data_IF_112795743248
#
_entry.id   IF_112795743248
#
_cell.length_a   1.000
_cell.length_b   1.000
_cell.length_c   1.000
_cell.angle_alpha   90.00
_cell.angle_beta   90.00
_cell.angle_gamma   90.00
#
_symmetry.space_group_name_H-M   'P 1'
#
loop_
_entity.id
_entity.type
_entity.pdbx_description
1 polymer ?
#
# COMPACT_ATOMS: atom_id res chain seq x y z
N UNK A 1 54.72 42.72 36.05
CA UNK A 1 53.34 43.35 35.18
C UNK A 1 52.47 42.05 35.22
N UNK A 2 51.75 41.57 36.18
CA UNK A 2 51.05 40.36 36.00
C UNK A 2 49.51 41.00 35.35
N UNK A 3 49.38 40.80 34.36
CA UNK A 3 48.47 40.29 33.27
C UNK A 3 47.29 40.20 33.26
N UNK A 4 46.38 40.88 33.03
CA UNK A 4 45.28 41.59 32.51
C UNK A 4 44.82 40.97 31.36
N UNK A 5 45.93 39.45 31.22
CA UNK A 5 45.24 39.01 30.00
C UNK A 5 43.93 38.02 29.88
N UNK A 6 43.59 37.60 31.12
CA UNK A 6 41.99 37.20 31.18
C UNK A 6 40.78 37.62 30.63
N UNK A 7 40.69 39.26 30.96
CA UNK A 7 39.64 39.81 30.57
C UNK A 7 39.98 39.91 28.78
N UNK A 8 41.02 39.77 28.22
CA UNK A 8 41.32 39.68 26.95
C UNK A 8 40.98 38.93 26.11
N UNK A 9 41.18 37.02 26.71
CA UNK A 9 40.57 36.17 26.81
C UNK A 9 39.33 35.69 26.58
N UNK A 10 38.61 36.08 27.68
CA UNK A 10 36.73 36.41 27.64
C UNK A 10 36.66 37.25 26.84
N UNK A 11 37.20 38.22 26.66
CA UNK A 11 36.35 39.29 24.93
C UNK A 11 36.50 38.37 23.80
N UNK A 12 37.81 38.06 23.39
CA UNK A 12 37.75 36.67 22.67
C UNK A 12 37.35 36.02 22.41
N UNK A 13 36.96 34.93 23.19
CA UNK A 13 35.84 34.11 23.41
C UNK A 13 34.39 33.90 22.87
N UNK A 14 34.26 35.69 23.65
CA UNK A 14 32.79 36.49 23.56
C UNK A 14 32.58 36.94 21.89
N UNK A 15 33.70 36.45 21.61
CA UNK A 15 33.69 37.26 20.03
C UNK A 15 33.99 36.49 18.95
N UNK A 16 34.24 35.34 19.42
CA UNK A 16 34.57 34.08 18.94
C UNK A 16 33.13 33.22 18.71
N UNK A 17 32.51 33.10 20.53
CA UNK A 17 30.93 32.88 20.03
C UNK A 17 29.72 33.76 20.10
N UNK A 18 30.06 35.17 19.47
CA UNK A 18 28.49 35.91 18.58
C UNK A 18 29.12 35.69 17.23
N UNK A 19 30.27 35.22 17.10
CA UNK A 19 30.78 34.79 15.50
C UNK A 19 30.40 33.57 14.68
N UNK A 20 30.48 32.68 15.42
CA UNK A 20 29.62 31.59 15.82
C UNK A 20 27.95 31.14 15.92
N UNK A 21 27.39 32.26 16.54
CA UNK A 21 26.05 31.99 16.72
C UNK A 21 25.56 32.77 15.43
N UNK A 22 26.38 34.13 14.89
CA UNK A 22 25.87 34.43 13.97
C UNK A 22 24.96 34.04 12.65
N UNK A 23 25.08 32.73 11.78
CA UNK A 23 24.25 32.25 11.12
C UNK A 23 23.16 31.46 11.89
N UNK A 24 23.04 31.31 12.97
CA UNK A 24 22.04 30.49 13.44
C UNK A 24 20.88 31.82 13.55
N UNK A 25 21.45 32.57 14.20
CA UNK A 25 19.99 34.07 13.94
C UNK A 25 20.17 34.40 12.85
N UNK A 26 20.72 34.42 11.64
CA UNK A 26 20.59 34.55 10.31
C UNK A 26 19.47 34.13 9.97
N UNK A 27 19.92 32.45 10.09
CA UNK A 27 18.79 31.50 9.43
C UNK A 27 17.65 31.59 10.40
N UNK A 28 17.65 31.47 11.35
CA UNK A 28 16.02 31.55 12.37
C UNK A 28 15.57 32.90 12.56
N UNK A 29 15.76 33.82 12.23
CA UNK A 29 15.59 35.34 12.05
C UNK A 29 14.88 35.33 10.98
N UNK A 30 15.00 34.54 9.86
CA UNK A 30 14.46 34.78 8.79
C UNK A 30 12.99 34.39 8.21
N UNK A 31 12.21 35.35 7.88
CA UNK A 31 10.59 35.25 8.27
C UNK A 31 10.16 33.77 6.91
N UNK A 32 8.97 33.08 7.00
CA UNK A 32 9.36 31.54 6.67
C UNK A 32 9.11 31.68 5.72
N UNK A 33 8.34 32.34 4.98
CA UNK A 33 8.66 32.74 3.27
C UNK A 33 9.47 33.26 2.90
N UNK A 34 10.49 33.63 2.98
CA UNK A 34 11.98 34.15 3.21
C UNK A 34 12.80 32.96 2.82
N UNK A 35 12.54 31.85 3.58
CA UNK A 35 13.12 30.71 4.05
C UNK A 35 12.35 29.95 2.31
N UNK A 36 11.45 29.35 2.19
CA UNK A 36 10.77 28.62 1.62
C UNK A 36 11.35 29.31 0.01
N UNK A 37 11.06 30.72 0.22
CA UNK A 37 11.70 31.48 -1.57
C UNK A 37 13.38 30.48 -1.84
N UNK A 38 14.09 30.89 -0.64
CA UNK A 38 15.42 30.85 -0.50
C UNK A 38 15.62 29.14 -1.15
N UNK A 39 14.53 28.53 -0.81
CA UNK A 39 15.20 26.79 -0.61
C UNK A 39 14.49 26.47 -2.15
N UNK A 40 13.53 27.51 -2.52
CA UNK A 40 13.26 26.90 -4.24
C UNK A 40 14.05 28.03 -5.13
N UNK A 41 14.70 29.22 -5.11
CA UNK A 41 15.61 30.10 -5.76
C UNK A 41 16.86 29.73 -5.90
N UNK A 42 17.47 29.73 -4.76
CA UNK A 42 19.00 29.05 -4.38
C UNK A 42 19.04 27.95 -3.29
N UNK A 43 18.68 26.80 -3.41
CA UNK A 43 18.96 26.07 -2.68
C UNK A 43 20.50 25.35 -1.97
N UNK A 44 21.41 25.66 -3.02
CA UNK A 44 23.09 25.66 -2.60
C UNK A 44 23.23 26.39 -1.56
N UNK A 45 22.46 27.85 -1.66
CA UNK A 45 22.99 28.77 -0.27
C UNK A 45 21.74 28.23 0.65
N UNK A 46 20.75 27.73 0.68
CA UNK A 46 19.65 27.49 1.69
C UNK A 46 20.41 26.24 2.86
N UNK A 47 21.04 25.03 2.02
CA UNK A 47 21.64 24.15 2.64
C UNK A 47 22.82 24.78 3.31
N UNK A 48 23.47 25.53 2.54
CA UNK A 48 24.72 26.06 3.13
C UNK A 48 24.46 26.80 4.91
N UNK A 49 23.25 27.66 4.62
CA UNK A 49 23.57 28.41 5.77
C UNK A 49 22.38 27.30 6.62
N UNK A 50 21.68 26.37 6.37
CA UNK A 50 21.00 25.73 7.57
C UNK A 50 22.28 24.87 8.27
N UNK A 51 22.98 24.41 8.01
CA UNK A 51 24.91 23.59 7.80
C UNK A 51 25.32 23.99 8.75
N UNK A 52 25.33 25.35 8.92
CA UNK A 52 26.38 26.61 9.66
C UNK A 52 25.46 26.78 11.14
N UNK A 53 23.79 27.35 11.00
CA UNK A 53 22.91 27.27 11.88
C UNK A 53 23.05 25.58 12.91
N UNK A 54 22.95 26.19 14.38
CA UNK A 54 23.26 25.41 15.47
C UNK A 54 21.79 24.55 15.09
N UNK A 55 21.65 23.71 15.16
CA UNK A 55 20.12 22.79 14.69
C UNK A 55 19.51 22.80 16.27
N UNK A 56 18.40 23.51 16.47
CA UNK A 56 17.23 23.19 17.41
C UNK A 56 17.13 22.18 17.89
N UNK A 57 16.52 21.40 18.78
CA UNK A 57 15.87 20.82 19.39
C UNK A 57 14.36 20.76 19.43
N UNK A 58 13.29 19.40 19.21
CA UNK A 58 12.40 19.47 19.48
C UNK A 58 11.30 20.21 19.79
N UNK A 59 11.91 20.95 20.93
CA UNK A 59 11.08 21.85 22.20
C UNK A 59 11.20 23.41 21.24
N UNK A 60 12.30 23.39 20.40
CA UNK A 60 12.62 24.80 19.89
C UNK A 60 11.91 24.99 18.41
N UNK A 61 12.09 23.99 17.44
CA UNK A 61 11.66 24.15 16.17
C UNK A 61 10.26 23.72 16.31
N UNK A 62 9.83 22.87 17.11
CA UNK A 62 8.21 22.20 16.96
C UNK A 62 9.26 20.99 15.93
N UNK A 63 7.92 20.05 16.03
CA UNK A 63 8.24 18.43 15.19
C UNK A 63 7.43 17.77 15.80
N UNK A 64 7.68 16.31 15.74
CA UNK A 64 6.80 14.90 16.07
C UNK A 64 7.87 14.32 17.14
N UNK A 65 6.95 13.45 17.88
CA UNK A 65 7.49 12.90 18.83
C UNK A 65 6.76 11.85 19.33
N UNK A 66 6.89 10.86 18.60
CA UNK A 66 6.33 9.29 18.28
C UNK A 66 7.04 8.42 19.12
N UNK A 67 5.86 7.51 19.82
CA UNK A 67 6.47 6.10 20.29
C UNK A 67 5.42 5.03 19.84
N UNK A 68 6.43 4.23 19.48
CA UNK A 68 5.98 3.40 18.51
C UNK A 68 6.23 1.65 19.89
N UNK A 69 5.61 0.86 19.17
CA UNK A 69 5.29 -0.02 19.90
C UNK A 69 5.66 -1.49 18.17
N UNK A 70 6.55 -2.41 18.74
CA UNK A 70 7.16 -3.78 17.98
C UNK A 70 5.94 -4.68 18.61
N UNK A 71 5.25 -5.17 17.84
CA UNK A 71 4.50 -6.41 18.15
C UNK A 71 5.15 -7.64 17.88
N UNK A 72 5.42 -7.94 19.27
CA UNK A 72 6.62 -9.47 19.46
C UNK A 72 5.65 -10.34 19.86
N UNK A 73 4.23 -10.69 19.71
CA UNK A 73 3.64 -11.71 19.89
C UNK A 73 3.66 -12.73 19.48
N UNK A 74 4.27 -13.92 19.85
CA UNK A 74 4.82 -15.43 19.27
C UNK A 74 6.19 -15.70 19.06
N UNK A 75 6.92 -14.00 19.32
CA UNK A 75 8.46 -14.39 19.28
C UNK A 75 8.80 -15.05 20.61
N UNK A 76 10.16 -15.52 20.66
CA UNK A 76 10.90 -16.39 21.75
C UNK A 76 11.68 -14.79 22.44
N UNK A 77 11.84 -14.60 23.53
CA UNK A 77 12.22 -13.26 24.34
C UNK A 77 13.87 -12.89 23.11
N UNK A 78 14.47 -14.06 22.54
CA UNK A 78 15.78 -13.19 21.68
C UNK A 78 14.98 -13.00 20.45
N UNK A 79 14.61 -13.47 20.16
CA UNK A 79 13.74 -13.40 18.50
C UNK A 79 12.95 -11.73 18.78
N UNK A 80 12.45 -11.28 19.94
CA UNK A 80 11.64 -10.31 20.11
C UNK A 80 12.64 -8.96 20.30
N UNK A 81 13.83 -9.23 20.98
CA UNK A 81 15.00 -8.10 20.83
C UNK A 81 15.98 -7.68 19.73
N UNK A 82 15.67 -8.88 18.92
CA UNK A 82 16.44 -8.84 17.63
C UNK A 82 15.22 -8.11 16.75
N UNK A 83 13.95 -8.56 17.06
CA UNK A 83 13.32 -7.40 16.18
C UNK A 83 12.93 -6.18 16.69
N UNK A 84 13.56 -5.57 17.75
CA UNK A 84 13.04 -4.81 17.93
C UNK A 84 14.48 -3.68 17.64
N UNK A 85 15.60 -4.73 17.65
CA UNK A 85 16.86 -4.13 17.16
C UNK A 85 17.16 -3.28 15.60
N UNK A 86 16.63 -4.56 14.78
CA UNK A 86 16.25 -4.62 13.60
C UNK A 86 15.29 -3.25 13.22
N UNK A 87 14.51 -3.33 13.73
CA UNK A 87 12.93 -2.17 13.51
C UNK A 87 13.84 -0.95 13.94
N UNK A 88 14.65 -0.78 14.68
CA UNK A 88 15.34 0.71 15.00
C UNK A 88 15.98 1.14 14.03
N UNK A 89 17.30 -0.30 13.47
CA UNK A 89 17.95 -0.03 12.25
C UNK A 89 17.09 1.01 11.08
N UNK A 90 16.24 -0.03 10.73
CA UNK A 90 15.21 0.51 9.51
C UNK A 90 14.35 1.87 9.70
N UNK A 91 13.78 2.20 11.17
CA UNK A 91 13.41 3.16 11.18
C UNK A 91 14.49 3.98 10.75
N UNK A 92 15.67 3.98 11.36
CA UNK A 92 16.68 5.13 11.34
C UNK A 92 16.85 4.96 9.73
N UNK A 93 17.02 3.74 9.14
CA UNK A 93 17.33 4.12 7.79
C UNK A 93 16.56 4.93 6.80
N UNK A 94 15.58 4.75 7.33
CA UNK A 94 14.28 5.63 6.63
C UNK A 94 14.13 7.11 6.88
N UNK A 95 14.51 7.65 8.36
CA UNK A 95 14.09 8.79 8.57
C UNK A 95 16.16 9.46 7.90
N UNK A 96 16.70 9.05 8.14
CA UNK A 96 17.86 9.37 7.17
C UNK A 96 17.82 9.93 5.57
N UNK A 97 16.99 8.81 5.47
CA UNK A 97 17.17 9.07 3.87
C UNK A 97 15.76 10.15 3.45
N UNK A 98 14.93 10.31 4.87
CA UNK A 98 13.55 11.71 4.25
C UNK A 98 14.20 12.52 4.58
N UNK A 99 15.39 12.81 5.66
CA UNK A 99 16.42 13.80 5.72
C UNK A 99 16.07 14.92 6.56
N UNK A 100 15.17 14.46 7.79
CA UNK A 100 15.42 14.84 9.03
C UNK A 100 16.52 15.33 9.38
N UNK A 101 17.02 16.60 9.51
CA UNK A 101 18.09 17.01 10.90
C UNK A 101 18.05 16.31 12.13
N UNK A 102 19.02 15.57 12.85
CA UNK A 102 19.23 15.23 13.83
C UNK A 102 17.84 14.47 14.73
N UNK A 103 17.38 13.70 13.82
CA UNK A 103 16.48 12.69 14.66
C UNK A 103 16.92 11.80 15.95
N UNK A 104 16.21 12.35 16.70
CA UNK A 104 16.33 11.16 17.49
C UNK A 104 15.48 9.62 18.02
N UNK A 105 16.09 8.78 17.96
CA UNK A 105 15.75 7.52 16.90
C UNK A 105 16.15 6.71 18.60
N UNK A 106 15.53 6.23 20.00
CA UNK A 106 16.20 5.46 20.78
C UNK A 106 15.05 4.42 21.41
N UNK A 107 15.71 3.34 21.78
CA UNK A 107 14.83 2.10 22.53
C UNK A 107 14.66 2.46 23.52
N UNK A 108 12.91 2.33 23.98
CA UNK A 108 12.61 2.54 25.12
C UNK A 108 12.15 0.87 26.01
N UNK A 109 12.70 0.35 26.89
CA UNK A 109 11.94 -0.81 26.96
C UNK A 109 12.06 -2.06 26.49
N UNK A 110 11.72 -3.00 26.42
CA UNK A 110 11.99 -4.08 25.66
C UNK A 110 11.21 -4.38 24.26
N UNK A 111 9.70 -3.58 24.18
CA UNK A 111 9.39 -3.40 22.85
C UNK A 111 9.16 -1.64 22.07
N UNK A 112 9.65 -1.14 22.47
CA UNK A 112 9.18 0.60 22.44
C UNK A 112 9.99 1.13 21.76
N UNK A 113 10.66 1.84 20.63
CA UNK A 113 11.02 2.76 20.12
C UNK A 113 10.46 4.31 20.19
N UNK A 114 10.94 5.07 20.64
CA UNK A 114 10.85 6.77 20.87
C UNK A 114 11.11 7.09 19.56
N UNK A 115 11.15 7.77 18.45
CA UNK A 115 11.40 8.69 17.49
C UNK A 115 10.52 10.30 17.33
N UNK A 116 12.26 11.01 17.74
CA UNK A 116 11.59 12.55 17.54
C UNK A 116 12.07 12.59 16.05
N UNK A 117 11.13 13.47 15.49
CA UNK A 117 11.89 14.58 14.76
C UNK A 117 11.36 15.92 14.40
N UNK A 118 12.81 16.82 15.28
CA UNK A 118 12.24 18.32 14.91
C UNK A 118 12.35 18.96 13.50
N UNK A 119 11.53 19.86 13.58
CA UNK A 119 11.82 20.65 12.34
C UNK A 119 10.83 19.88 10.89
N UNK A 120 10.11 18.66 11.08
CA UNK A 120 9.57 17.99 10.29
C UNK A 120 8.25 19.12 10.08
N UNK A 121 7.41 19.57 8.87
CA UNK A 121 6.22 20.31 8.24
C UNK A 121 5.13 19.10 8.30
N UNK A 122 5.43 18.08 7.65
CA UNK A 122 4.87 16.88 7.09
C UNK A 122 4.46 15.73 8.07
N UNK A 123 3.88 15.90 9.26
CA UNK A 123 3.72 14.79 10.02
C UNK A 123 3.04 13.72 9.59
N UNK A 124 2.35 13.49 9.00
CA UNK A 124 1.28 12.36 8.31
C UNK A 124 2.36 11.37 7.23
N UNK A 125 2.89 12.42 6.47
CA UNK A 125 3.85 11.59 5.30
C UNK A 125 4.95 10.86 6.56
N UNK A 126 5.41 11.45 7.24
CA UNK A 126 6.83 10.51 7.93
C UNK A 126 6.22 9.85 8.78
N UNK A 127 5.04 9.29 9.63
CA UNK A 127 4.01 8.59 9.84
C UNK A 127 3.84 7.34 9.05
N UNK A 128 4.08 8.18 7.34
CA UNK A 128 3.65 6.88 7.22
C UNK A 128 4.29 5.69 6.43
N UNK A 129 5.63 6.82 6.10
CA UNK A 129 7.13 6.40 5.82
C UNK A 129 7.39 5.63 7.00
N UNK A 130 7.52 6.02 7.89
CA UNK A 130 8.16 4.79 9.18
C UNK A 130 7.04 3.66 9.59
N UNK A 131 6.00 3.82 9.84
CA UNK A 131 5.43 2.94 10.29
C UNK A 131 4.92 1.58 9.18
N UNK A 132 5.43 1.91 8.11
CA UNK A 132 4.55 1.05 7.09
C UNK A 132 6.03 -0.45 6.94
N UNK A 133 5.39 -1.31 7.07
CA UNK A 133 5.74 -2.64 7.38
C UNK A 133 6.45 -3.15 5.95
N UNK A 134 6.29 -2.59 4.61
CA UNK A 134 7.25 -2.39 3.79
C UNK A 134 7.47 -3.68 2.97
N UNK A 135 6.92 -4.74 3.67
CA UNK A 135 6.48 -6.21 3.07
C UNK A 135 6.54 -6.38 1.55
N UNK A 136 7.80 -6.52 0.51
CA UNK A 136 7.94 -6.65 -0.69
C UNK A 136 8.09 -7.99 -0.80
N UNK A 137 6.92 -8.26 -1.92
CA UNK A 137 7.18 -9.92 -2.30
C UNK A 137 6.78 -9.53 -3.80
N UNK A 138 7.13 -10.39 -4.43
CA UNK A 138 6.80 -10.64 -5.72
C UNK A 138 6.47 -12.06 -6.16
N UNK A 139 5.06 -12.14 -6.72
CA UNK A 139 3.95 -13.30 -6.61
C UNK A 139 3.38 -13.35 -8.07
N UNK A 140 3.28 -14.74 -8.18
CA UNK A 140 3.15 -14.95 -9.52
C UNK A 140 1.46 -14.96 -9.72
N UNK A 141 0.81 -14.44 -10.35
CA UNK A 141 -0.88 -14.43 -10.80
C UNK A 141 -0.97 -15.67 -11.53
N UNK A 142 -1.74 -15.78 -10.93
CA UNK A 142 -2.77 -17.10 -11.50
C UNK A 142 -3.05 -16.45 -12.69
N UNK A 143 -3.43 -17.81 -13.80
CA UNK A 143 -4.38 -17.28 -14.99
C UNK A 143 -5.64 -16.80 -14.74
N UNK A 144 -6.56 -15.73 -15.51
CA UNK A 144 -7.48 -15.06 -14.98
C UNK A 144 -8.92 -16.44 -15.57
N UNK A 145 -8.88 -16.64 -15.95
CA UNK A 145 -9.83 -18.32 -16.01
C UNK A 145 -9.80 -19.31 -14.48
N UNK A 146 -8.89 -19.10 -14.05
CA UNK A 146 -8.60 -19.70 -13.07
C UNK A 146 -9.65 -18.83 -12.02
N UNK A 147 -8.80 -17.65 -11.61
CA UNK A 147 -9.88 -16.63 -10.44
C UNK A 147 -11.08 -16.70 -10.90
N UNK A 148 -11.75 -16.46 -12.03
CA UNK A 148 -12.99 -16.48 -12.52
C UNK A 148 -13.92 -17.66 -12.10
N UNK A 149 -13.27 -19.07 -12.12
CA UNK A 149 -14.12 -20.28 -11.84
C UNK A 149 -14.04 -20.24 -10.48
N UNK A 150 -12.70 -19.60 -9.63
CA UNK A 150 -12.46 -19.79 -7.64
C UNK A 150 -13.77 -18.93 -7.77
N UNK A 151 -14.18 -17.95 -8.07
CA UNK A 151 -14.98 -16.34 -7.80
C UNK A 151 -16.31 -17.29 -7.85
N UNK A 152 -16.87 -18.12 -9.00
CA UNK A 152 -17.85 -18.51 -8.80
C UNK A 152 -18.83 -19.43 -7.98
N UNK A 153 -17.31 -20.68 -7.57
CA UNK A 153 -17.50 -21.35 -6.94
C UNK A 153 -17.83 -20.70 -5.22
N UNK A 154 -16.95 -19.73 -4.64
CA UNK A 154 -17.28 -18.91 -3.32
C UNK A 154 -18.70 -17.97 -3.63
N UNK A 155 -19.12 -17.76 -4.80
CA UNK A 155 -20.36 -17.01 -4.95
C UNK A 155 -21.55 -18.01 -4.62
N UNK A 156 -21.62 -19.00 -5.41
CA UNK A 156 -22.24 -20.57 -5.18
C UNK A 156 -22.47 -20.72 -3.17
N UNK A 157 -21.08 -21.05 -2.83
CA UNK A 157 -21.14 -21.39 -1.48
C UNK A 157 -21.69 -20.62 -0.39
N UNK A 158 -21.47 -19.13 -0.76
CA UNK A 158 -21.69 -18.07 -0.40
C UNK A 158 -23.58 -18.01 -0.28
N UNK A 159 -24.02 -17.93 -1.76
CA UNK A 159 -25.83 -17.90 -1.87
C UNK A 159 -25.97 -19.45 -0.84
N UNK A 160 -25.77 -20.56 -1.26
CA UNK A 160 -26.02 -21.50 -0.59
C UNK A 160 -25.91 -21.73 0.91
N UNK A 161 -25.68 -21.28 1.61
CA UNK A 161 -25.26 -20.68 2.88
C UNK A 161 -26.45 -19.90 3.84
N UNK A 162 -26.79 -18.81 3.13
CA UNK A 162 -28.02 -18.25 3.67
C UNK A 162 -29.05 -18.42 3.13
N UNK A 163 -29.54 -19.25 2.04
CA UNK A 163 -30.55 -20.34 2.47
C UNK A 163 -30.96 -21.18 2.75
N UNK A 164 -30.22 -21.59 4.04
CA UNK A 164 -29.95 -22.56 5.04
C UNK A 164 -29.96 -21.72 6.76
N UNK A 165 -29.98 -20.67 6.46
CA UNK A 165 -29.97 -19.48 7.71
C UNK A 165 -31.22 -18.85 7.74
N UNK A 166 -31.78 -18.30 6.32
CA UNK A 166 -32.84 -17.88 6.45
C UNK A 166 -34.28 -19.01 6.76
N UNK A 167 -33.54 -20.41 6.33
CA UNK A 167 -35.48 -21.34 6.62
C UNK A 167 -34.53 -21.69 7.81
N UNK A 168 -33.71 -21.41 8.66
CA UNK A 168 -33.57 -21.60 10.26
C UNK A 168 -34.29 -20.63 11.31
N UNK A 169 -34.69 -19.42 10.69
CA UNK A 169 -35.35 -18.09 11.12
C UNK A 169 -37.03 -18.21 11.17
N UNK A 170 -37.63 -18.96 10.28
CA UNK A 170 -38.78 -19.19 9.92
C UNK A 170 -39.80 -20.42 10.78
N UNK A 171 -39.07 -20.86 11.29
CA UNK A 171 -39.60 -21.97 12.19
C UNK A 171 -40.41 -22.06 13.59
N UNK A 172 -40.70 -20.98 13.78
CA UNK A 172 -42.10 -21.06 15.14
C UNK A 172 -43.27 -20.66 14.90
N UNK A 173 -44.45 -21.23 14.76
CA UNK A 173 -45.60 -20.78 14.34
C UNK A 173 -46.35 -21.21 13.27
N UNK A 174 -47.20 -22.56 12.88
CA UNK A 174 -48.10 -22.46 12.16
C UNK A 174 -48.38 -24.45 12.42
N UNK A 175 -49.63 -24.70 13.24
CA UNK A 175 -50.43 -25.34 13.03
C UNK A 175 -51.08 -26.25 12.12
N UNK A 176 -51.03 -27.32 12.09
CA UNK A 176 -51.92 -28.56 11.52
C UNK A 176 -53.52 -27.81 11.17
N UNK A 177 -53.47 -28.05 9.90
CA UNK A 177 -54.66 -28.84 9.29
C UNK A 177 -54.31 -30.22 7.47
N UNK A 178 -54.27 -30.98 7.76
CA UNK A 178 -55.02 -31.60 6.74
C UNK A 178 -55.50 -31.48 5.36
N UNK A 179 -55.66 -32.71 4.59
CA UNK A 179 -55.91 -33.23 3.20
C UNK A 179 -55.34 -32.75 1.96
N UNK A 180 -54.72 -33.55 1.03
CA UNK A 180 -55.41 -34.27 0.36
C UNK A 180 -55.39 -34.05 -1.08
N UNK A 181 -55.09 -34.48 -2.17
CA UNK A 181 -55.21 -35.20 -3.58
C UNK A 181 -54.90 -34.56 -4.62
N UNK A 182 -54.14 -35.07 -5.35
CA UNK A 182 -54.09 -35.57 -6.90
C UNK A 182 -54.42 -34.28 -7.59
N UNK A 183 -53.46 -34.43 -9.00
CA UNK A 183 -53.59 -35.37 -10.47
C UNK A 183 -52.85 -34.72 -11.22
N UNK A 184 -52.29 -35.69 -11.79
CA UNK A 184 -51.31 -35.63 -13.12
C UNK A 184 -52.02 -34.88 -14.47
N UNK A 185 -51.31 -34.13 -15.21
CA UNK A 185 -51.15 -34.42 -16.51
C UNK A 185 -50.48 -33.35 -16.99
N UNK A 186 -48.98 -34.11 -17.78
CA UNK A 186 -49.04 -34.32 -19.02
C UNK A 186 -48.40 -33.28 -20.14
N UNK A 187 -47.41 -33.04 -21.10
CA UNK A 187 -46.92 -32.92 -22.44
C UNK A 187 -47.74 -31.95 -23.11
N UNK A 188 -46.83 -31.00 -23.95
CA UNK A 188 -46.56 -31.40 -24.91
C UNK A 188 -45.77 -30.42 -25.81
N UNK A 189 -44.93 -30.61 -26.67
CA UNK A 189 -43.88 -29.87 -28.13
C UNK A 189 -44.77 -28.61 -28.25
N UNK A 190 -43.70 -27.72 -29.23
CA UNK A 190 -43.50 -27.78 -30.23
C UNK A 190 -42.63 -26.30 -30.52
N UNK A 191 -41.36 -26.72 -30.80
CA UNK A 191 -40.38 -26.23 -31.61
C UNK A 191 -41.05 -25.21 -32.99
N UNK A 192 -40.25 -23.80 -33.20
CA UNK A 192 -39.74 -23.96 -34.57
C UNK A 192 -38.61 -22.19 -34.28
N UNK A 193 -37.43 -22.18 -35.00
CA UNK A 193 -36.69 -21.76 -35.55
C UNK A 193 -36.84 -21.21 -37.29
N UNK A 194 -36.19 -20.31 -37.51
CA UNK A 194 -35.42 -19.18 -37.65
C UNK A 194 -35.67 -18.02 -38.94
N UNK A 195 -35.05 -17.34 -38.48
CA UNK A 195 -34.46 -16.31 -40.03
C UNK A 195 -34.23 -14.44 -39.43
N UNK A 196 -33.18 -14.54 -39.64
CA UNK A 196 -32.12 -14.12 -40.99
C UNK A 196 -32.40 -13.05 -40.96
N UNK A 197 -31.31 -12.30 -41.35
CA UNK A 197 -31.01 -10.63 -41.92
C UNK A 197 -31.58 -9.82 -41.79
N UNK A 198 -30.60 -8.59 -41.45
CA UNK A 198 -30.50 -7.35 -41.85
C UNK A 198 -29.21 -6.34 -41.02
N UNK A 199 -28.31 -6.32 -42.04
CA UNK A 199 -27.09 -4.97 -41.70
C UNK A 199 -27.54 -3.63 -41.25
N UNK A 200 -26.82 -3.11 -40.33
CA UNK A 200 -25.99 -2.29 -40.81
C UNK A 200 -25.72 -1.20 -39.16
N UNK A 201 -24.21 -1.00 -38.75
CA UNK A 201 -23.17 -0.23 -38.63
C UNK A 201 -23.92 1.20 -37.82
N UNK A 202 -23.31 1.14 -36.80
CA UNK A 202 -22.59 2.40 -35.92
C UNK A 202 -23.06 1.90 -34.66
N UNK A 203 -21.53 2.84 -34.20
CA UNK A 203 -21.05 2.09 -32.65
C UNK A 203 -21.65 2.37 -31.29
N UNK A 204 -21.80 1.49 -30.67
CA UNK A 204 -22.00 1.20 -29.19
C UNK A 204 -21.75 2.14 -28.37
N UNK A 205 -22.50 2.93 -27.76
CA UNK A 205 -22.30 3.59 -26.32
C UNK A 205 -22.51 2.71 -25.07
N UNK A 206 -21.48 2.04 -24.41
CA UNK A 206 -22.01 1.05 -23.22
C UNK A 206 -23.07 1.17 -22.98
N UNK A 207 -23.39 -0.52 -23.29
CA UNK A 207 -25.02 -0.93 -22.87
C UNK A 207 -24.63 -1.74 -21.67
N UNK A 208 -24.43 -0.82 -20.36
CA UNK A 208 -24.49 -1.84 -18.98
C UNK A 208 -26.04 -2.41 -18.91
N UNK A 209 -26.00 -3.61 -18.81
CA UNK A 209 -27.40 -4.47 -18.52
C UNK A 209 -28.79 -3.99 -18.72
N UNK A 210 -29.62 -4.31 -19.72
CA UNK A 210 -31.02 -4.23 -19.60
C UNK A 210 -31.45 -5.15 -18.46
N UNK A 211 -32.70 -4.45 -17.75
CA UNK A 211 -32.89 -5.25 -16.48
C UNK A 211 -34.57 -5.14 -16.87
N UNK A 212 -34.73 -6.20 -17.23
CA UNK A 212 -36.06 -6.70 -17.40
C UNK A 212 -36.63 -7.29 -15.98
N UNK A 213 -37.59 -6.72 -15.83
CA UNK A 213 -38.25 -6.55 -14.34
C UNK A 213 -38.46 -7.91 -13.91
N UNK A 214 -37.86 -8.67 -12.89
CA UNK A 214 -37.94 -9.31 -12.39
C UNK A 214 -38.10 -9.50 -10.86
N UNK A 215 -38.53 -9.51 -10.17
CA UNK A 215 -39.54 -8.95 -8.49
C UNK A 215 -38.26 -8.94 -7.94
N UNK A 216 -38.48 -7.92 -7.29
CA UNK A 216 -38.00 -7.22 -6.04
C UNK A 216 -37.31 -7.80 -4.93
N UNK A 217 -37.80 -8.95 -4.94
CA UNK A 217 -36.88 -10.00 -3.67
C UNK A 217 -35.61 -10.85 -4.74
N UNK A 218 -36.05 -11.22 -6.05
CA UNK A 218 -34.79 -11.82 -6.86
C UNK A 218 -33.73 -10.42 -6.80
N UNK A 219 -34.06 -9.66 -7.01
CA UNK A 219 -33.29 -7.92 -7.14
C UNK A 219 -32.59 -7.69 -5.44
N UNK A 220 -32.67 -7.84 -4.56
CA UNK A 220 -32.62 -7.52 -3.15
C UNK A 220 -31.62 -8.49 -2.90
N UNK A 221 -31.31 -10.27 -3.75
CA UNK A 221 -30.86 -11.17 -3.21
C UNK A 221 -29.68 -11.17 -4.66
N UNK A 222 -29.64 -11.07 -5.25
CA UNK A 222 -28.84 -10.86 -6.29
C UNK A 222 -28.03 -9.36 -6.22
N UNK A 223 -28.72 -8.38 -5.25
CA UNK A 223 -27.38 -7.33 -4.88
C UNK A 223 -26.36 -7.50 -3.85
N UNK A 224 -26.84 -8.68 -2.68
CA UNK A 224 -25.87 -9.62 -2.11
C UNK A 224 -24.75 -10.93 -2.34
N UNK A 225 -24.93 -11.11 -3.81
CA UNK A 225 -23.81 -11.97 -4.05
C UNK A 225 -22.34 -11.13 -4.62
N UNK A 226 -21.93 -12.16 -4.19
CA UNK A 226 -20.03 -11.42 -4.66
C UNK A 226 -20.02 -11.37 -5.87
N UNK A 227 -20.69 -11.66 -7.33
CA UNK A 227 -20.42 -11.80 -8.95
C UNK A 227 -21.44 -10.48 -9.36
N UNK A 228 -21.97 -10.27 -8.13
CA UNK A 228 -22.87 -8.44 -8.73
C UNK A 228 -22.09 -7.06 -8.21
N UNK A 229 -21.22 -7.57 -7.20
CA UNK A 229 -20.25 -6.47 -6.95
C UNK A 229 -18.82 -6.59 -7.54
N UNK A 230 -18.55 -7.61 -8.04
CA UNK A 230 -17.59 -7.66 -9.39
C UNK A 230 -17.88 -6.85 -10.43
N UNK A 231 -17.12 -5.93 -11.60
CA UNK A 231 -17.07 -4.59 -12.88
C UNK A 231 -15.90 -5.84 -13.41
N UNK A 232 -16.13 -6.14 -14.61
CA UNK A 232 -15.12 -6.15 -15.84
C UNK A 232 -14.79 -4.87 -15.87
N UNK A 233 -12.97 -4.17 -16.27
CA UNK A 233 -12.22 -3.53 -16.80
C UNK A 233 -11.85 -4.05 -17.94
N UNK A 234 -11.98 -4.04 -19.24
CA UNK A 234 -11.28 -4.46 -20.09
C UNK A 234 -11.85 -6.38 -20.21
N UNK A 235 -10.37 -6.99 -19.81
CA UNK A 235 -9.91 -8.77 -19.40
C UNK A 235 -10.44 -8.61 -18.09
N UNK A 236 -10.13 -7.59 -16.99
CA UNK A 236 -9.50 -7.84 -15.74
C UNK A 236 -10.91 -7.79 -14.78
N UNK A 237 -11.06 -8.21 -13.47
CA UNK A 237 -11.53 -8.16 -12.72
C UNK A 237 -11.80 -7.05 -11.75
N UNK A 238 -12.51 -5.89 -11.41
CA UNK A 238 -12.39 -4.85 -10.80
C UNK A 238 -13.23 -5.24 -9.82
N UNK A 239 -13.07 -4.61 -8.30
CA UNK A 239 -14.60 -4.27 -7.59
C UNK A 239 -14.42 -2.84 -7.25
N UNK A 240 -15.47 -1.78 -7.08
CA UNK A 240 -15.97 -0.77 -6.97
C UNK A 240 -15.96 0.01 -5.29
N UNK A 241 -15.34 1.04 -5.71
CA UNK A 241 -14.30 1.08 -4.11
C UNK A 241 -15.55 1.23 -2.87
N UNK A 242 -17.15 1.85 -3.27
CA UNK A 242 -17.77 1.40 -2.71
C UNK A 242 -18.22 -0.04 -2.36
N UNK A 243 -18.05 -1.00 -2.67
CA UNK A 243 -18.10 -2.53 -2.31
C UNK A 243 -17.00 -2.75 -2.17
N UNK A 244 -15.76 -2.52 -1.95
CA UNK A 244 -14.29 -3.06 -1.73
C UNK A 244 -14.64 -3.90 0.09
N UNK A 245 -15.02 -3.32 0.86
CA UNK A 245 -15.20 -3.54 2.41
C UNK A 245 -16.16 -5.07 2.25
N UNK A 246 -17.20 -4.62 1.61
CA UNK A 246 -18.32 -6.21 1.13
C UNK A 246 -17.33 -7.39 0.56
N UNK A 247 -16.75 -7.08 -0.70
CA UNK A 247 -16.24 -7.85 -1.08
C UNK A 247 -15.12 -8.48 0.01
N UNK A 248 -14.03 -7.61 0.52
CA UNK A 248 -13.15 -8.22 1.48
C UNK A 248 -13.51 -8.61 2.43
N UNK A 249 -14.94 -8.73 3.11
CA UNK A 249 -15.94 -9.49 4.09
C UNK A 249 -15.95 -10.94 3.34
N UNK A 250 -16.88 -10.78 2.16
CA UNK A 250 -17.19 -12.17 1.70
C UNK A 250 -16.21 -12.53 1.64
N UNK A 251 -14.87 -12.11 0.85
CA UNK A 251 -13.77 -13.01 0.78
C UNK A 251 -13.20 -13.58 2.12
N UNK A 252 -13.42 -13.15 3.05
CA UNK A 252 -12.98 -13.68 4.48
C UNK A 252 -13.83 -14.25 5.32
N UNK A 253 -15.33 -14.65 4.33
CA UNK A 253 -15.75 -15.72 4.83
C UNK A 253 -15.32 -16.97 5.64
N UNK A 254 -15.76 -17.61 6.50
CA UNK A 254 -15.10 -19.10 6.54
C UNK A 254 -15.15 -20.15 5.72
N UNK A 255 -16.90 -19.70 5.29
CA UNK A 255 -17.17 -20.62 4.04
C UNK A 255 -16.15 -20.66 2.80
N UNK A 256 -16.21 -19.50 2.30
CA UNK A 256 -15.40 -18.71 1.34
C UNK A 256 -13.89 -19.37 1.50
N UNK A 257 -13.27 -19.00 2.48
CA UNK A 257 -12.19 -19.60 2.74
C UNK A 257 -12.05 -21.29 2.48
N UNK A 258 -13.51 -21.73 2.90
CA UNK A 258 -13.33 -23.16 2.91
C UNK A 258 -12.99 -23.57 1.64
N UNK A 259 -13.19 -22.78 0.10
CA UNK A 259 -12.77 -23.74 -0.94
C UNK A 259 -11.67 -22.88 -1.52
N UNK A 260 -11.12 -21.84 -1.39
CA UNK A 260 -9.76 -20.73 -1.29
C UNK A 260 -9.11 -22.01 -0.99
N UNK A 261 -8.07 -22.44 -1.83
CA UNK A 261 -6.87 -23.18 -1.53
C UNK A 261 -5.69 -22.61 -1.07
N UNK A 262 -5.15 -23.60 -0.40
CA UNK A 262 -3.73 -23.05 0.74
C UNK A 262 -2.90 -21.85 -0.06
N UNK A 263 -2.78 -22.57 -1.27
CA UNK A 263 -1.65 -21.84 -2.25
C UNK A 263 -1.94 -20.53 -2.98
N UNK A 264 -2.88 -20.03 -2.58
CA UNK A 264 -3.60 -19.10 -3.72
C UNK A 264 -4.43 -17.76 -2.60
N UNK A 265 -4.08 -16.62 -2.98
CA UNK A 265 -4.93 -15.76 -2.85
C UNK A 265 -5.18 -14.57 -2.86
N UNK A 266 -6.56 -14.02 -2.70
CA UNK A 266 -7.06 -12.72 -3.46
C UNK A 266 -6.17 -11.22 -3.17
N UNK A 267 -5.61 -10.79 -4.21
CA UNK A 267 -5.39 -9.57 -3.90
C UNK A 267 -5.94 -8.23 -4.68
N UNK A 268 -5.65 -6.86 -3.92
CA UNK A 268 -6.42 -5.92 -4.40
C UNK A 268 -5.06 -5.17 -5.08
N UNK A 269 -5.53 -4.08 -6.06
CA UNK A 269 -4.74 -2.94 -5.89
C UNK A 269 -3.93 -2.17 -4.99
N UNK A 270 -3.16 -1.48 -4.72
CA UNK A 270 -2.71 -0.35 -3.93
C UNK A 270 -3.70 0.54 -3.84
N UNK A 271 -3.54 0.91 -4.78
CA UNK A 271 -4.71 2.32 -4.95
C UNK A 271 -5.67 2.01 -6.12
N UNK A 272 -6.86 3.71 -5.97
CA UNK A 272 -8.25 2.73 -6.57
C UNK A 272 -7.31 3.82 -8.00
N UNK A 273 -8.03 2.90 -9.18
CA UNK A 273 -7.96 3.52 -10.30
C UNK A 273 -9.30 4.02 -10.94
N UNK A 274 -9.19 4.70 -12.32
CA UNK A 274 -10.54 5.06 -12.53
C UNK A 274 -10.56 6.82 -12.11
N UNK A 275 -11.85 7.07 -13.67
CA UNK A 275 -12.48 8.51 -12.73
C UNK A 275 -12.51 8.69 -11.52
N UNK A 276 -13.15 10.11 -11.04
CA UNK A 276 -13.64 10.45 -10.07
C UNK A 276 -14.93 10.27 -9.54
N UNK A 277 -15.35 9.98 -9.17
CA UNK A 277 -16.74 8.98 -9.15
C UNK A 277 -17.21 7.43 -9.35
N UNK A 278 -16.10 7.04 -10.06
CA UNK A 278 -16.21 5.43 -10.41
C UNK A 278 -14.64 4.44 -10.31
N UNK A 279 -14.15 5.21 -8.97
CA UNK A 279 -13.02 4.61 -8.36
C UNK A 279 -13.18 2.92 -8.18
N UNK A 280 -12.22 2.18 -8.63
CA UNK A 280 -12.39 0.59 -8.70
C UNK A 280 -10.79 0.16 -8.17
N UNK A 281 -10.98 -1.14 -7.55
CA UNK A 281 -9.43 -1.60 -7.43
C UNK A 281 -9.78 -2.98 -8.16
N UNK A 282 -8.60 -3.53 -8.89
CA UNK A 282 -8.15 -4.57 -9.45
C UNK A 282 -8.31 -5.30 -8.83
N UNK A 283 -8.84 -6.60 -8.98
CA UNK A 283 -8.83 -8.00 -8.26
C UNK A 283 -7.50 -9.03 -8.90
N UNK A 284 -6.82 -9.64 -8.32
CA UNK A 284 -5.67 -10.76 -8.89
C UNK A 284 -6.14 -12.03 -7.86
N UNK A 285 -5.99 -13.14 -8.22
CA UNK A 285 -5.76 -14.02 -7.90
C UNK A 285 -4.36 -14.76 -7.92
N UNK A 286 -3.21 -14.64 -6.58
CA UNK A 286 -1.76 -14.84 -6.45
C UNK A 286 -1.74 -15.88 -6.13
N UNK A 287 -0.88 -16.52 -6.13
CA UNK A 287 -0.20 -17.65 -5.83
C UNK A 287 0.91 -16.93 -4.06
N UNK A 288 0.11 -17.57 -2.72
CA UNK A 288 0.51 -17.14 -1.59
C UNK A 288 2.00 -17.08 -1.05
N UNK A 289 2.32 -18.33 -1.61
CA UNK A 289 4.07 -18.21 -1.78
C UNK A 289 5.14 -17.33 -2.61
N UNK A 290 5.45 -16.62 -2.19
CA UNK A 290 6.17 -15.18 -2.84
C UNK A 290 7.63 -16.19 -3.69
N UNK A 291 7.76 -15.37 -4.95
CA UNK A 291 8.97 -16.50 -6.11
C UNK A 291 10.38 -15.68 -5.21
N UNK A 292 9.75 -14.34 -5.05
CA UNK A 292 11.08 -13.57 -4.31
C UNK A 292 10.49 -12.76 -3.33
N UNK A 293 11.46 -11.87 -1.95
CA UNK A 293 11.15 -11.16 -1.41
C UNK A 293 12.32 -10.17 -1.31
N UNK A 294 11.58 -8.67 -0.42
CA UNK A 294 12.20 -7.73 -0.81
C UNK A 294 13.66 -7.81 -0.18
N UNK A 295 14.24 -8.69 0.68
CA UNK A 295 15.53 -8.67 1.25
C UNK A 295 16.32 -9.17 0.44
N UNK A 296 15.92 -9.63 -1.41
CA UNK A 296 16.56 -9.53 -2.95
C UNK A 296 16.79 -7.99 -3.34
N UNK A 297 16.26 -7.13 -2.81
CA UNK A 297 16.60 -5.58 -3.38
C UNK A 297 17.56 -5.12 -2.57
N UNK A 298 18.45 -4.98 -3.78
CA UNK A 298 19.91 -4.14 -3.35
C UNK A 298 19.78 -2.20 -3.45
N UNK A 299 18.82 -1.89 -4.25
CA UNK A 299 18.29 -0.82 -4.67
C UNK A 299 17.26 -0.09 -5.20
N UNK A 300 17.03 1.15 -4.55
CA UNK A 300 15.49 1.49 -5.27
C UNK A 300 15.68 3.38 -5.57
N UNK A 301 15.63 3.22 -6.80
CA UNK A 301 15.54 4.93 -7.28
C UNK A 301 14.33 5.18 -8.02
N UNK A 302 14.14 6.48 -7.49
CA UNK A 302 12.91 7.24 -8.84
C UNK A 302 13.63 7.44 -9.75
N UNK A 303 12.58 7.35 -10.83
CA UNK A 303 12.93 7.59 -12.30
C UNK A 303 11.85 8.12 -13.19
N UNK A 304 12.11 9.22 -14.25
CA UNK A 304 10.78 9.45 -14.86
C UNK A 304 10.82 8.31 -16.19
N UNK A 305 9.84 8.04 -16.29
CA UNK A 305 9.46 6.57 -17.56
C UNK A 305 9.53 6.80 -18.97
N UNK A 306 10.07 6.25 -19.69
CA UNK A 306 10.77 6.74 -20.73
C UNK A 306 10.21 6.01 -22.04
N UNK A 307 9.86 4.60 -21.64
CA UNK A 307 8.63 4.22 -22.26
C UNK A 307 7.51 4.36 -22.91
N UNK A 308 6.97 3.78 -23.72
CA UNK A 308 5.34 4.64 -24.19
C UNK A 308 4.55 4.13 -23.44
N UNK A 309 4.49 3.23 -22.78
CA UNK A 309 3.65 3.13 -21.72
C UNK A 309 3.34 3.74 -20.17
N UNK A 310 4.32 3.73 -19.89
CA UNK A 310 4.57 5.13 -18.77
C UNK A 310 5.35 6.25 -19.18
N UNK A 311 5.29 6.81 -20.02
CA UNK A 311 6.36 8.00 -20.54
C UNK A 311 6.02 8.96 -19.78
N UNK A 312 6.74 9.66 -19.30
CA UNK A 312 6.42 11.16 -17.70
C UNK A 312 6.05 11.01 -16.57
N UNK A 313 5.58 9.25 -16.31
CA UNK A 313 4.90 8.91 -14.57
C UNK A 313 6.21 8.95 -13.70
N UNK A 314 6.66 9.00 -13.01
CA UNK A 314 7.43 8.84 -11.76
C UNK A 314 7.40 6.83 -11.41
N UNK A 315 8.47 6.16 -11.73
CA UNK A 315 8.37 5.02 -11.49
C UNK A 315 9.43 5.09 -10.65
N UNK A 316 9.70 3.53 -9.99
CA UNK A 316 10.69 3.31 -8.84
C UNK A 316 11.36 2.51 -9.80
N UNK A 317 12.56 2.24 -10.07
CA UNK A 317 13.89 1.32 -10.76
C UNK A 317 14.11 0.93 -9.44
N UNK A 318 14.35 -0.83 -9.07
CA UNK A 318 14.62 -1.64 -8.38
C UNK A 318 15.96 -2.55 -9.19
N UNK A 319 16.33 -3.05 -8.22
CA UNK A 319 17.68 -3.41 -8.54
C UNK A 319 18.47 -4.49 -7.14
N UNK A 320 18.10 -5.39 -7.97
CA UNK A 320 18.31 -6.51 -7.05
C UNK A 320 20.06 -7.07 -6.66
N UNK A 321 20.01 -7.83 -5.61
CA UNK A 321 21.33 -8.39 -4.99
C UNK A 321 21.85 -9.35 -5.90
N UNK A 322 22.55 -9.65 -6.38
CA UNK A 322 23.43 -10.96 -6.79
C UNK A 322 23.33 -12.60 -6.79
N UNK A 323 22.54 -12.81 -6.17
CA UNK A 323 21.72 -13.54 -5.36
C UNK A 323 19.98 -13.49 -5.99
N UNK A 324 19.56 -12.18 -6.08
CA UNK A 324 18.30 -11.98 -6.39
C UNK A 324 18.34 -12.02 -7.78
N UNK A 325 19.29 -11.34 -8.60
CA UNK A 325 19.72 -11.83 -10.32
C UNK A 325 19.23 -13.12 -11.07
N UNK A 326 20.24 -13.93 -9.87
CA UNK A 326 19.85 -15.43 -10.33
C UNK A 326 18.75 -16.04 -10.42
N UNK A 327 18.00 -15.41 -9.17
CA UNK A 327 16.77 -16.11 -8.92
C UNK A 327 15.67 -15.26 -10.25
N UNK A 328 15.89 -14.13 -10.22
CA UNK A 328 15.23 -13.37 -10.88
C UNK A 328 14.44 -14.08 -12.48
N UNK A 329 16.39 -14.16 -12.99
CA UNK A 329 16.27 -14.94 -13.91
C UNK A 329 16.03 -15.99 -13.92
N UNK A 330 15.94 -16.73 -13.30
CA UNK A 330 14.85 -18.42 -13.20
C UNK A 330 13.54 -17.75 -13.18
N UNK A 331 13.02 -17.31 -12.67
CA UNK A 331 11.79 -17.08 -12.39
C UNK A 331 10.95 -16.34 -13.69
N UNK A 332 12.06 -15.58 -14.34
CA UNK A 332 11.16 -14.43 -15.31
C UNK A 332 11.74 -15.58 -16.70
N UNK A 333 12.69 -16.84 -16.64
CA UNK A 333 13.27 -17.86 -17.35
C UNK A 333 11.56 -18.53 -17.62
N UNK A 334 11.24 -19.00 -16.49
CA UNK A 334 10.35 -20.12 -16.59
C UNK A 334 8.66 -19.42 -16.41
N UNK A 335 8.76 -18.38 -16.57
CA UNK A 335 7.04 -18.15 -16.15
C UNK A 335 7.13 -16.55 -17.55
N UNK A 336 7.44 -16.67 -18.85
CA UNK A 336 7.41 -16.19 -19.89
C UNK A 336 5.78 -15.97 -20.09
N UNK A 337 5.13 -14.71 -20.19
CA UNK A 337 3.65 -14.57 -20.34
C UNK A 337 2.87 -14.52 -19.43
N UNK A 338 3.42 -15.43 -18.40
CA UNK A 338 2.51 -15.19 -16.85
C UNK A 338 2.91 -13.54 -16.45
N UNK A 339 1.91 -13.27 -15.90
CA UNK A 339 2.05 -12.31 -14.51
C UNK A 339 2.71 -12.37 -13.40
N UNK A 340 3.54 -11.54 -13.11
CA UNK A 340 4.37 -11.04 -11.58
C UNK A 340 3.90 -9.79 -10.94
N UNK A 341 3.12 -9.68 -9.73
CA UNK A 341 2.71 -9.01 -8.93
C UNK A 341 3.73 -8.44 -8.43
N UNK A 342 3.93 -7.18 -8.30
CA UNK A 342 4.29 -6.66 -7.52
C UNK A 342 4.06 -6.01 -5.80
N UNK A 343 3.71 -7.01 -4.79
CA UNK A 343 2.85 -6.98 -3.76
C UNK A 343 4.03 -5.97 -2.39
N UNK A 344 3.16 -5.24 -2.09
CA UNK A 344 3.94 -4.69 -0.56
C UNK A 344 2.68 -4.23 0.07
N UNK A 345 2.87 -4.88 1.14
CA UNK A 345 1.87 -4.74 2.83
C UNK A 345 0.63 -5.94 1.89
N UNK A 346 0.59 -6.84 1.32
CA UNK A 346 -0.66 -7.33 0.61
C UNK A 346 -1.44 -7.15 -0.32
N UNK A 347 -0.91 -5.72 -0.79
CA UNK A 347 -1.54 -4.83 -1.81
C UNK A 347 -0.83 -4.52 -3.40
N UNK A 348 -1.46 -4.81 -4.32
CA UNK A 348 -0.36 -4.95 -5.30
C UNK A 348 -0.11 -3.77 -6.11
N UNK A 349 0.96 -3.31 -6.05
CA UNK A 349 1.50 -1.35 -7.04
C UNK A 349 1.07 -2.11 -8.24
N UNK A 350 1.97 -3.25 -9.10
CA UNK A 350 2.06 -3.45 -10.58
C UNK A 350 1.83 -4.68 -10.26
N UNK A 351 1.38 -5.73 -11.68
CA UNK A 351 1.07 -6.80 -12.11
C UNK A 351 1.42 -7.17 -13.28
N UNK A 352 2.65 -6.74 -14.22
CA UNK A 352 3.15 -6.68 -15.21
C UNK A 352 3.13 -7.84 -15.59
N UNK A 353 3.20 -8.29 -17.33
CA UNK A 353 3.41 -9.53 -17.80
C UNK A 353 4.94 -9.89 -18.50
N UNK A 354 5.37 -11.12 -17.68
CA UNK A 354 6.62 -10.71 -18.11
C UNK A 354 6.94 -11.24 -19.66
N UNK A 355 7.69 -10.82 -20.23
CA UNK A 355 7.81 -10.27 -21.81
C UNK A 355 8.85 -11.23 -22.20
N UNK A 356 10.19 -11.23 -21.19
CA UNK A 356 11.53 -11.82 -22.00
C UNK A 356 12.14 -12.27 -20.26
N UNK A 357 13.23 -12.72 -20.46
CA UNK A 357 13.70 -13.48 -19.33
C UNK A 357 15.04 -12.35 -18.97
N UNK A 358 15.02 -11.68 -17.69
CA UNK A 358 15.56 -10.81 -17.13
C UNK A 358 16.84 -11.35 -16.64
N UNK A 359 17.49 -10.27 -17.65
CA UNK A 359 19.07 -11.51 -17.15
C UNK A 359 19.97 -10.19 -16.40
N UNK A 360 20.01 -9.13 -15.91
CA UNK A 360 20.06 -8.19 -14.86
C UNK A 360 19.62 -7.93 -13.83
N UNK A 361 18.41 -8.10 -13.00
CA UNK A 361 18.06 -8.08 -12.04
C UNK A 361 17.11 -6.37 -12.09
N UNK A 362 17.23 -6.12 -13.25
CA UNK A 362 16.58 -4.80 -13.24
C UNK A 362 15.25 -4.64 -13.10
N UNK A 363 13.86 -4.28 -12.43
CA UNK A 363 12.67 -4.36 -12.37
C UNK A 363 11.96 -2.83 -12.21
N UNK A 364 11.12 -2.29 -12.50
CA UNK A 364 10.77 -0.95 -12.33
C UNK A 364 8.83 -1.24 -11.72
N UNK A 365 8.80 -0.75 -10.74
CA UNK A 365 7.32 -0.28 -10.16
C UNK A 365 6.71 0.71 -10.67
N UNK A 366 5.82 0.73 -11.08
CA UNK A 366 4.72 1.60 -11.99
C UNK A 366 3.42 1.73 -11.22
N UNK A 367 2.65 2.59 -11.25
CA UNK A 367 1.81 3.15 -10.55
C UNK A 367 1.55 4.51 -8.96
N UNK A 368 2.84 4.57 -8.97
CA UNK A 368 3.33 5.89 -7.65
C UNK A 368 2.22 7.16 -8.67
N UNK A 369 1.63 7.80 -8.39
CA UNK A 369 0.45 9.02 -8.83
C UNK A 369 1.67 9.97 -8.64
N UNK A 370 2.33 10.11 -7.64
CA UNK A 370 2.98 11.35 -8.14
C UNK A 370 4.69 11.02 -7.60
N UNK A 371 4.93 12.19 -8.14
CA UNK A 371 7.28 11.95 -7.61
C UNK A 371 7.40 12.28 -6.25
N UNK A 372 6.85 12.53 -5.28
CA UNK A 372 6.51 12.51 -3.89
C UNK A 372 6.63 11.18 -3.16
N UNK A 373 5.42 10.28 -3.80
CA UNK A 373 5.01 9.15 -3.69
C UNK A 373 5.99 7.91 -3.89
N UNK A 374 6.51 8.22 -4.93
CA UNK A 374 7.89 7.38 -5.87
C UNK A 374 8.87 7.21 -4.59
N UNK A 375 9.31 8.87 -4.69
CA UNK A 375 10.59 9.10 -3.78
C UNK A 375 9.89 7.75 -1.96
N UNK A 376 8.78 8.13 -1.95
CA UNK A 376 8.76 7.71 -0.54
C UNK A 376 8.94 5.98 -0.65
N UNK A 377 7.76 5.59 -1.53
CA UNK A 377 8.19 4.24 -1.95
C UNK A 377 9.63 4.07 -2.21
N UNK A 378 10.74 4.17 -2.65
CA UNK A 378 11.94 3.94 -2.69
C UNK A 378 12.76 4.46 -1.74
N UNK A 379 12.25 5.32 -1.10
CA UNK A 379 12.82 4.98 0.60
C UNK A 379 12.84 3.94 1.33
N UNK A 380 11.06 3.52 1.62
CA UNK A 380 11.06 2.47 2.25
C UNK A 380 11.50 1.19 1.70
N UNK A 381 11.80 1.41 0.37
CA UNK A 381 12.08 -0.40 -0.22
C UNK A 381 13.55 -0.32 -0.07
N UNK A 382 14.19 0.67 0.08
CA UNK A 382 15.73 0.83 0.04
C UNK A 382 16.23 0.53 1.59
N UNK A 383 15.46 1.20 2.60
CA UNK A 383 15.75 1.00 3.99
C UNK A 383 15.32 -0.69 4.43
N UNK A 384 14.36 -1.16 3.45
CA UNK A 384 14.00 -2.24 4.23
C UNK A 384 12.74 -2.53 4.57
N UNK A 385 11.93 -4.07 4.66
CA UNK A 385 10.68 -4.33 5.56
C UNK A 385 11.19 -4.08 7.64
N UNK A 386 10.40 -3.80 7.94
CA UNK A 386 10.14 -4.06 9.22
C UNK A 386 10.18 -5.42 9.62
N UNK A 387 10.78 -6.14 10.46
CA UNK A 387 11.22 -7.60 11.08
C UNK A 387 9.75 -8.00 11.57
N UNK A 388 8.63 -6.72 12.20
CA UNK A 388 7.87 -7.02 12.90
C UNK A 388 6.75 -5.75 12.58
N UNK A 389 5.28 -6.33 12.59
CA UNK A 389 4.26 -5.07 12.64
C UNK A 389 4.85 -3.88 13.84
N UNK A 390 5.29 -2.47 13.48
CA UNK A 390 5.00 -1.53 14.54
C UNK A 390 3.95 -0.93 14.72
N UNK A 391 3.18 -0.41 15.79
CA UNK A 391 1.80 0.37 15.80
C UNK A 391 2.94 1.78 16.57
N UNK A 392 2.18 2.49 16.15
CA UNK A 392 1.86 3.96 16.77
C UNK A 392 0.91 3.92 17.96
N UNK A 393 1.75 4.18 19.30
CA UNK A 393 1.15 3.89 20.26
C UNK A 393 0.81 5.06 21.32
N UNK A 394 1.97 6.60 20.79
CA UNK A 394 1.86 7.59 20.79
C UNK A 394 2.27 8.72 19.97
N UNK A 395 1.49 9.63 19.83
CA UNK A 395 1.66 10.55 18.98
C UNK A 395 1.38 12.03 19.19
N UNK A 396 2.52 12.81 19.50
CA UNK A 396 2.48 14.27 19.78
C UNK A 396 3.00 15.45 19.23
N UNK A 397 2.48 16.12 18.25
CA UNK A 397 3.21 16.93 17.73
C UNK A 397 3.26 18.32 18.29
N UNK A 398 4.23 18.50 17.94
CA UNK A 398 5.04 19.70 19.30
C UNK A 398 5.00 20.79 18.27
N UNK A 399 4.32 21.95 18.46
CA UNK A 399 4.48 23.24 17.56
C UNK A 399 5.81 23.97 18.78
N UNK A 400 6.62 24.80 17.64
CA UNK A 400 7.91 25.70 18.36
C UNK A 400 7.13 26.53 19.84
N UNK A 401 7.86 26.40 20.73
CA UNK A 401 7.83 26.92 21.82
C UNK A 401 8.07 28.41 22.14
N UNK A 402 9.03 28.76 20.98
CA UNK A 402 9.46 29.84 21.12
C UNK A 402 8.77 30.66 19.82
N UNK A 403 7.48 30.93 19.46
CA UNK A 403 6.92 31.76 18.38
C UNK A 403 6.19 33.55 19.27
#
# INVERSE_FOLDING_TARGET
MKQNWKPLLILALLVAAVLHLYPTVEFYGMEPAQREALEHDAPASYYDMQRKAINLGLDLQGGIHLVMEVVTEGLSPEEARDAVDRAQEVIRNRVDQFGVAEPTIQRQGETRIIVELPGLQDVERAKNLIGQTALLEFQLVEPDEDRDRLVQRIDAVLAAGRSSDDSASDGDDAQVADAAEASEQAADTTSVAPSLFGQDSEPAESGLFDADAETAADAADDSRRLLSRLARVGSEVAVMQRDLAAVKAMLTDERAQAVIPDDVEFLFTSKPEGPEGNKYYMLYLARTRPEMTGNMIADAQVSIGQSVDYMGQPIVDLRTTDEGVRLFRRITGAHIQDRLAIVLDGAVYSAPTIQTKIMDGRSIITGSGTQEEAKDLAIVLRAGALPAKVEIIEDRTVGPSLG
#
